data_IF_888233794025
#
_entry.id   IF_888233794025
#
_cell.length_a   1.000
_cell.length_b   1.000
_cell.length_c   1.000
_cell.angle_alpha   90.00
_cell.angle_beta   90.00
_cell.angle_gamma   90.00
#
_symmetry.space_group_name_H-M   'P 1'
#
loop_
_entity.id
_entity.type
_entity.pdbx_description
1 polymer ?
#
# COMPACT_ATOMS: atom_id res chain seq x y z
N UNK A 1 54.05 -13.81 33.96
CA UNK A 1 54.14 -12.65 32.96
C UNK A 1 52.98 -13.06 31.64
N UNK A 2 52.28 -14.67 31.72
CA UNK A 2 50.95 -15.03 31.09
C UNK A 2 49.71 -14.62 31.12
N UNK A 3 49.88 -14.01 33.00
CA UNK A 3 48.75 -13.70 32.99
C UNK A 3 48.74 -11.89 32.69
N UNK A 4 49.55 -11.73 32.35
CA UNK A 4 49.64 -9.76 31.75
C UNK A 4 48.77 -9.82 30.47
N UNK A 5 49.71 -10.56 29.70
CA UNK A 5 49.08 -10.79 28.40
C UNK A 5 47.54 -11.20 28.04
N UNK A 6 47.25 -12.13 28.96
CA UNK A 6 45.76 -12.39 28.93
C UNK A 6 44.96 -11.21 28.85
N UNK A 7 45.06 -10.44 30.01
CA UNK A 7 44.77 -9.24 30.62
C UNK A 7 44.75 -8.39 29.78
N UNK A 8 45.75 -8.02 28.68
CA UNK A 8 46.14 -7.19 27.29
C UNK A 8 44.92 -7.30 26.69
N UNK A 9 45.08 -8.65 25.93
CA UNK A 9 44.33 -8.99 25.15
C UNK A 9 42.70 -8.93 25.46
N UNK A 10 42.53 -9.12 26.42
CA UNK A 10 41.03 -9.06 26.76
C UNK A 10 40.70 -7.28 27.43
N UNK A 11 41.61 -6.81 26.88
CA UNK A 11 41.22 -5.61 27.48
C UNK A 11 41.24 -4.55 25.56
N UNK A 12 41.85 -5.42 25.17
CA UNK A 12 42.08 -4.87 23.49
C UNK A 12 40.34 -5.66 22.80
N UNK A 13 40.17 -6.73 23.07
CA UNK A 13 39.11 -7.24 22.77
C UNK A 13 37.72 -6.26 22.68
N UNK A 14 37.66 -6.39 24.57
CA UNK A 14 35.86 -5.81 25.08
C UNK A 14 36.27 -4.58 25.12
N UNK A 15 37.35 -3.61 24.80
CA UNK A 15 37.56 -2.35 24.83
C UNK A 15 37.19 -1.82 23.11
N UNK A 16 37.86 -2.11 22.73
CA UNK A 16 37.64 -2.32 20.82
C UNK A 16 36.53 -2.48 20.53
N UNK A 17 35.85 -3.64 20.69
CA UNK A 17 34.59 -4.48 20.69
C UNK A 17 33.53 -2.91 20.85
N UNK A 18 33.31 -2.35 23.01
CA UNK A 18 32.88 -1.41 23.07
C UNK A 18 33.22 0.11 22.61
N UNK A 19 34.22 0.07 21.79
CA UNK A 19 34.28 1.92 21.81
C UNK A 19 33.69 1.49 19.94
N UNK A 20 33.99 0.14 19.34
CA UNK A 20 33.10 0.61 18.20
C UNK A 20 31.84 0.39 18.03
N UNK A 21 30.92 -0.24 18.69
CA UNK A 21 29.55 -0.29 18.86
C UNK A 21 29.00 0.46 19.84
N UNK A 22 29.74 1.37 20.85
CA UNK A 22 29.33 3.22 20.64
C UNK A 22 29.07 4.05 19.64
N UNK A 23 30.95 4.01 18.74
CA UNK A 23 30.19 4.80 17.99
C UNK A 23 29.55 4.21 16.77
N UNK A 24 29.71 2.95 16.07
CA UNK A 24 28.44 2.90 15.18
C UNK A 24 27.07 2.99 15.94
N UNK A 25 26.77 2.98 17.49
CA UNK A 25 25.40 3.67 17.59
C UNK A 25 24.87 5.12 17.16
N UNK A 26 26.33 5.87 17.95
CA UNK A 26 26.32 7.28 17.91
C UNK A 26 25.55 8.08 16.09
N UNK A 27 26.65 6.72 15.62
CA UNK A 27 26.07 6.97 13.71
C UNK A 27 24.99 6.59 12.90
N UNK A 28 23.82 5.74 13.81
CA UNK A 28 22.58 5.45 13.92
C UNK A 28 21.97 6.91 13.48
N UNK A 29 21.15 7.16 12.77
CA UNK A 29 20.20 8.02 12.29
C UNK A 29 19.11 8.03 13.76
N UNK A 30 18.66 9.28 13.89
CA UNK A 30 18.01 9.12 15.27
C UNK A 30 16.98 8.55 14.68
N UNK A 31 15.75 7.34 15.87
CA UNK A 31 15.21 6.72 15.50
C UNK A 31 14.25 7.68 15.60
N UNK A 32 13.87 7.82 13.96
CA UNK A 32 12.18 8.58 13.72
C UNK A 32 10.92 8.30 14.48
N UNK A 33 10.66 8.67 15.64
CA UNK A 33 9.61 8.67 16.29
C UNK A 33 8.68 8.33 15.76
N UNK A 34 7.62 7.03 15.47
CA UNK A 34 6.66 6.75 14.96
C UNK A 34 5.51 7.88 15.42
N UNK A 35 5.61 8.69 14.05
CA UNK A 35 4.77 9.45 13.68
C UNK A 35 3.46 8.52 14.58
N UNK A 36 2.57 9.03 15.24
CA UNK A 36 0.99 8.76 15.82
C UNK A 36 0.04 8.83 14.95
N UNK A 37 0.39 8.15 14.01
CA UNK A 37 -0.78 7.93 12.29
C UNK A 37 -1.78 8.08 13.30
N UNK A 38 -2.97 9.46 13.32
CA UNK A 38 -4.36 9.84 13.38
C UNK A 38 -5.21 8.97 12.37
N UNK A 39 -5.75 8.28 12.91
CA UNK A 39 -7.42 7.48 11.79
C UNK A 39 -7.80 8.50 11.21
N UNK A 40 -7.89 8.69 10.00
CA UNK A 40 -8.56 9.05 8.36
C UNK A 40 -10.09 8.97 8.89
N UNK A 41 -11.14 9.27 9.11
CA UNK A 41 -12.17 9.20 9.22
C UNK A 41 -13.21 8.31 7.49
N UNK A 42 -13.11 7.52 7.62
CA UNK A 42 -13.12 6.31 5.88
C UNK A 42 -14.47 6.81 5.16
N UNK A 43 -15.57 7.05 6.13
CA UNK A 43 -16.80 7.71 5.44
C UNK A 43 -16.63 8.83 5.06
N UNK A 44 -16.02 9.54 5.17
CA UNK A 44 -15.69 11.07 3.99
C UNK A 44 -14.74 10.66 3.07
N UNK A 45 -14.56 9.29 2.23
CA UNK A 45 -14.27 8.66 1.21
C UNK A 45 -14.56 7.85 0.57
N UNK A 46 -14.59 7.44 -0.87
CA UNK A 46 -15.01 7.04 -1.76
C UNK A 46 -13.87 6.86 -2.57
N UNK A 47 -13.50 5.09 -3.14
CA UNK A 47 -12.78 4.82 -4.21
C UNK A 47 -13.64 4.22 -5.06
N UNK A 48 -13.31 4.85 -6.40
CA UNK A 48 -13.80 4.28 -7.40
C UNK A 48 -12.65 3.29 -8.33
N UNK A 49 -12.72 2.25 -8.95
CA UNK A 49 -11.92 1.30 -9.70
C UNK A 49 -12.82 1.17 -11.20
N UNK A 50 -12.13 1.70 -12.44
CA UNK A 50 -13.04 1.40 -13.58
C UNK A 50 -11.96 0.34 -14.50
N UNK A 51 -11.91 -0.73 -14.50
CA UNK A 51 -11.09 -1.02 -15.78
C UNK A 51 -11.89 -1.28 -16.96
N UNK A 52 -10.30 -1.48 -18.04
CA UNK A 52 -11.03 -0.82 -19.41
C UNK A 52 -11.50 -2.34 -20.06
N UNK A 53 -11.84 -3.49 -19.49
CA UNK A 53 -11.53 -4.55 -19.80
C UNK A 53 -12.69 -5.57 -19.00
N UNK A 54 -13.03 -6.49 -19.16
CA UNK A 54 -14.17 -7.29 -18.43
C UNK A 54 -13.01 -8.12 -17.64
N UNK A 55 -13.42 -7.69 -16.17
CA UNK A 55 -12.80 -8.94 -15.24
C UNK A 55 -13.00 -10.19 -15.49
N UNK A 56 -12.11 -11.27 -15.10
CA UNK A 56 -12.13 -12.27 -14.95
C UNK A 56 -11.77 -13.35 -13.91
N UNK A 57 -11.92 -14.90 -13.94
CA UNK A 57 -11.34 -15.41 -13.33
C UNK A 57 -9.79 -16.02 -13.13
N UNK A 58 -8.56 -15.69 -12.45
CA UNK A 58 -7.44 -16.57 -12.51
C UNK A 58 -7.43 -17.77 -12.81
N UNK A 59 -6.97 -18.11 -14.21
CA UNK A 59 -7.37 -19.69 -14.55
C UNK A 59 -5.84 -20.27 -14.10
N UNK A 60 -4.64 -19.64 -13.36
CA UNK A 60 -3.72 -19.95 -12.84
C UNK A 60 -3.44 -19.91 -11.37
N UNK A 61 -4.61 -19.60 -10.76
CA UNK A 61 -5.00 -19.74 -9.21
C UNK A 61 -4.54 -21.02 -8.54
N UNK A 62 -3.85 -21.14 -7.53
CA UNK A 62 -3.69 -22.66 -6.93
C UNK A 62 -4.97 -22.75 -6.61
N UNK A 63 -5.04 -23.99 -6.52
CA UNK A 63 -6.46 -24.85 -5.51
C UNK A 63 -6.03 -24.31 -4.17
N UNK A 64 -7.03 -23.88 -3.44
CA UNK A 64 -7.05 -23.16 -1.90
C UNK A 64 -6.26 -22.11 -1.69
N UNK A 65 -6.02 -21.66 -2.66
CA UNK A 65 -5.70 -19.42 -2.81
C UNK A 65 -7.14 -19.21 -1.99
N UNK A 66 -7.38 -18.42 -0.82
CA UNK A 66 -8.03 -17.59 -0.70
C UNK A 66 -8.94 -16.50 -1.95
N UNK A 67 -7.74 -15.99 -2.84
CA UNK A 67 -7.96 -15.33 -3.78
C UNK A 67 -8.76 -15.69 -5.30
N UNK A 68 -8.27 -17.08 -5.25
CA UNK A 68 -8.45 -18.29 -6.73
C UNK A 68 -9.78 -17.53 -7.14
N UNK A 69 -10.51 -17.01 -6.78
CA UNK A 69 -12.10 -16.67 -7.43
C UNK A 69 -12.37 -15.30 -7.58
N UNK A 70 -11.14 -14.48 -7.21
CA UNK A 70 -11.36 -13.06 -7.26
C UNK A 70 -11.17 -12.34 -8.65
N UNK A 71 -11.95 -11.83 -9.11
CA UNK A 71 -11.43 -11.29 -10.28
C UNK A 71 -11.04 -9.49 -10.21
N UNK A 72 -11.49 -8.98 -9.06
CA UNK A 72 -10.90 -7.63 -8.37
C UNK A 72 -10.47 -7.75 -6.74
N UNK A 73 -9.59 -7.55 -6.32
CA UNK A 73 -9.00 -7.69 -4.84
C UNK A 73 -8.92 -5.82 -5.03
N UNK A 74 -9.11 -5.61 -3.61
CA UNK A 74 -8.80 -4.47 -3.21
C UNK A 74 -8.24 -4.30 -1.37
N UNK A 75 -7.32 -3.83 -1.52
CA UNK A 75 -6.83 -3.73 0.03
C UNK A 75 -6.16 -2.18 0.33
N UNK A 76 -6.05 -2.14 1.71
CA UNK A 76 -5.54 -0.91 2.44
C UNK A 76 -5.38 -1.20 3.62
N UNK A 77 -3.72 -1.17 4.30
CA UNK A 77 -3.60 -1.14 5.50
C UNK A 77 -3.30 -2.88 5.79
N UNK A 78 -3.10 -3.88 4.78
CA UNK A 78 -3.41 -5.27 4.96
C UNK A 78 -4.83 -5.47 4.75
N UNK A 79 -6.12 -4.88 4.84
CA UNK A 79 -7.18 -5.11 5.13
C UNK A 79 -7.95 -5.09 3.60
N UNK A 80 -8.98 -6.49 3.63
CA UNK A 80 -9.80 -6.38 1.94
C UNK A 80 -10.95 -5.53 2.19
N UNK A 81 -10.68 -4.09 1.20
CA UNK A 81 -11.56 -3.63 0.93
C UNK A 81 -12.65 -3.75 -0.04
N UNK A 82 -12.25 -4.24 -0.82
CA UNK A 82 -13.39 -4.50 -2.16
C UNK A 82 -12.93 -6.27 -2.27
N UNK A 83 -14.02 -6.99 -2.73
CA UNK A 83 -13.91 -8.14 -3.31
C UNK A 83 -14.53 -8.49 -4.25
N UNK A 84 -14.53 -8.75 -5.69
CA UNK A 84 -15.54 -9.35 -6.69
C UNK A 84 -15.25 -10.85 -6.79
N UNK A 85 -15.96 -11.59 -6.59
CA UNK A 85 -16.12 -12.74 -7.50
C UNK A 85 -16.63 -13.43 -8.70
N UNK A 86 -17.54 -11.96 -9.13
CA UNK A 86 -18.21 -11.89 -10.45
C UNK A 86 -17.41 -11.12 -11.60
N UNK A 87 -17.25 -11.41 -12.73
CA UNK A 87 -17.23 -10.82 -13.77
C UNK A 87 -17.08 -9.21 -13.57
N UNK A 88 -17.08 -8.32 -13.56
CA UNK A 88 -16.98 -7.29 -14.12
C UNK A 88 -17.06 -6.72 -15.39
N UNK A 89 -18.05 -6.22 -15.94
CA UNK A 89 -17.75 -5.62 -17.48
C UNK A 89 -16.93 -4.30 -17.68
N UNK A 90 -15.87 -4.41 -19.21
CA UNK A 90 -15.05 -3.10 -19.17
C UNK A 90 -15.75 -2.03 -19.13
N UNK A 91 -15.36 -0.80 -18.57
CA UNK A 91 -16.19 0.78 -18.28
C UNK A 91 -16.71 0.94 -17.39
N UNK A 92 -17.50 -0.29 -16.61
CA UNK A 92 -17.96 -0.35 -15.27
C UNK A 92 -17.32 -0.10 -13.94
N UNK A 93 -17.76 1.10 -13.31
CA UNK A 93 -16.98 1.55 -12.44
C UNK A 93 -17.89 0.82 -11.32
N UNK A 94 -16.75 0.47 -10.32
CA UNK A 94 -17.00 -0.16 -8.93
C UNK A 94 -16.79 0.83 -8.09
N UNK A 95 -17.37 1.24 -7.23
CA UNK A 95 -17.64 2.39 -6.08
C UNK A 95 -17.58 1.27 -4.62
N UNK A 96 -16.75 2.06 -3.67
CA UNK A 96 -16.28 1.09 -2.41
C UNK A 96 -16.04 2.67 -1.48
N UNK A 97 -17.40 2.01 -0.58
CA UNK A 97 -17.23 3.04 0.53
C UNK A 97 -18.45 2.27 1.55
N UNK A 98 -17.77 2.73 2.62
CA UNK A 98 -16.47 3.48 3.51
C UNK A 98 -15.22 3.00 2.82
N UNK A 99 -14.02 3.59 3.01
CA UNK A 99 -12.61 3.32 2.38
C UNK A 99 -11.99 3.12 4.19
N UNK A 100 -12.04 2.00 4.64
CA UNK A 100 -11.83 1.90 5.96
C UNK A 100 -10.24 1.86 5.90
N UNK A 101 -9.33 2.09 7.48
CA UNK A 101 -7.94 1.84 7.43
C UNK A 101 -7.01 2.98 6.60
N UNK A 102 -7.71 3.97 6.04
CA UNK A 102 -7.26 5.15 6.02
C UNK A 102 -6.91 6.06 6.96
N UNK A 103 -5.27 6.63 7.27
CA UNK A 103 -4.99 7.28 8.38
C UNK A 103 -4.04 9.05 7.99
N UNK A 104 -4.10 9.76 8.68
CA UNK A 104 -3.49 10.91 8.12
C UNK A 104 -1.92 10.37 7.79
N UNK A 105 -1.59 11.66 6.88
CA UNK A 105 -0.25 11.33 6.11
C UNK A 105 -0.05 10.00 4.93
N UNK A 106 0.57 9.22 5.35
CA UNK A 106 0.92 7.95 3.89
C UNK A 106 0.06 6.79 4.11
N UNK A 107 -0.85 6.88 3.30
CA UNK A 107 -1.23 5.44 2.75
C UNK A 107 -0.97 4.91 1.55
N UNK A 108 -1.52 3.57 1.32
CA UNK A 108 -1.45 2.83 0.43
C UNK A 108 -2.50 1.76 -0.09
N UNK A 109 -2.71 2.09 -1.37
CA UNK A 109 -3.86 1.19 -1.65
C UNK A 109 -3.25 -0.13 -2.52
N UNK A 110 -3.64 -1.17 -2.44
CA UNK A 110 -2.86 -2.56 -3.17
C UNK A 110 -4.42 -2.80 -3.99
N UNK A 111 -4.20 -2.77 -5.46
CA UNK A 111 -5.08 -3.26 -6.43
C UNK A 111 -4.72 -4.26 -6.78
N UNK A 112 -5.25 -5.31 -7.04
CA UNK A 112 -5.54 -6.48 -8.25
C UNK A 112 -6.61 -6.66 -9.12
N UNK A 113 -6.76 -6.71 -10.48
CA UNK A 113 -7.60 -6.82 -11.30
C UNK A 113 -6.97 -7.61 -12.41
N UNK A 114 -8.00 -9.23 -12.79
CA UNK A 114 -7.81 -10.04 -13.89
C UNK A 114 -8.56 -9.83 -15.09
N UNK A 115 -7.50 -9.74 -16.15
CA UNK A 115 -8.63 -9.68 -17.20
C UNK A 115 -8.82 -11.12 -17.89
N UNK A 116 -9.40 -11.23 -18.68
CA UNK A 116 -9.67 -12.59 -19.56
C UNK A 116 -8.32 -12.79 -20.03
N UNK A 117 -7.92 -14.13 -19.86
CA UNK A 117 -6.36 -14.67 -20.53
C UNK A 117 -6.38 -14.71 -22.03
N UNK A 118 -7.17 -14.30 -22.32
CA UNK A 118 -7.43 -14.45 -24.11
C UNK A 118 -7.69 -12.64 -24.69
N UNK A 119 -7.37 -11.64 -23.36
CA UNK A 119 -8.02 -10.00 -24.00
C UNK A 119 -5.58 -9.95 -24.71
N UNK A 120 -5.97 -9.08 -26.11
CA UNK A 120 -4.92 -9.52 -26.80
C UNK A 120 -4.43 -7.94 -26.59
N UNK A 121 -4.96 -6.91 -26.00
CA UNK A 121 -4.70 -5.91 -26.06
C UNK A 121 -3.95 -5.49 -24.68
N UNK A 122 -3.26 -4.37 -24.59
CA UNK A 122 -2.57 -4.10 -23.54
C UNK A 122 -4.07 -3.20 -22.80
N UNK A 123 -4.26 -3.38 -21.22
CA UNK A 123 -5.28 -2.68 -20.53
C UNK A 123 -5.47 -2.07 -19.53
N UNK A 124 -6.23 -1.66 -18.75
CA UNK A 124 -5.66 -0.61 -17.36
C UNK A 124 -6.88 -0.64 -16.98
N UNK A 125 -6.71 -0.14 -15.54
CA UNK A 125 -8.03 0.16 -14.61
C UNK A 125 -7.07 1.84 -14.04
N UNK A 126 -8.78 2.30 -14.04
CA UNK A 126 -8.49 3.80 -13.82
C UNK A 126 -8.96 3.59 -11.91
N UNK A 127 -7.88 4.09 -10.71
CA UNK A 127 -8.47 4.44 -9.66
C UNK A 127 -8.66 5.45 -9.30
N UNK A 128 -9.66 6.35 -8.88
CA UNK A 128 -10.30 7.40 -8.24
C UNK A 128 -10.05 7.04 -6.73
N UNK A 129 -9.62 8.37 -5.75
CA UNK A 129 -9.92 8.03 -4.39
C UNK A 129 -10.59 9.41 -4.33
N UNK A 130 -12.08 9.74 -4.30
CA UNK A 130 -12.80 11.00 -3.65
C UNK A 130 -13.05 11.16 -2.36
N UNK A 131 -12.98 12.51 -1.79
CA UNK A 131 -13.57 12.55 -0.51
C UNK A 131 -14.64 13.92 -0.47
N UNK A 132 -15.56 13.41 -0.05
CA UNK A 132 -16.87 14.18 -0.01
C UNK A 132 -17.18 14.67 -1.89
N UNK A 133 -17.02 13.69 -2.75
CA UNK A 133 -16.66 14.32 -4.25
C UNK A 133 -15.71 14.88 -4.68
N UNK A 134 -14.60 15.56 -3.74
CA UNK A 134 -13.11 15.97 -4.84
C UNK A 134 -12.56 14.72 -4.99
N UNK A 135 -11.95 14.62 -6.40
CA UNK A 135 -10.59 14.09 -6.50
C UNK A 135 -9.67 14.20 -5.45
N UNK A 136 -9.02 13.19 -4.82
CA UNK A 136 -7.99 13.45 -4.54
C UNK A 136 -6.35 12.65 -4.79
N UNK A 137 -7.15 11.49 -5.23
CA UNK A 137 -5.99 10.61 -6.75
C UNK A 137 -6.57 10.50 -7.28
N UNK A 138 -6.10 10.46 -9.09
CA UNK A 138 -6.58 9.53 -10.15
C UNK A 138 -5.40 8.81 -10.85
N UNK A 139 -5.15 7.70 -10.90
CA UNK A 139 -4.08 7.17 -11.32
C UNK A 139 -4.67 5.66 -12.03
N UNK A 140 -3.98 5.46 -13.61
CA UNK A 140 -4.04 4.75 -14.61
C UNK A 140 -3.34 3.39 -14.32
N UNK A 141 -3.31 2.59 -14.15
CA UNK A 141 -2.53 1.10 -13.57
C UNK A 141 -2.58 0.02 -14.81
N UNK A 142 -1.36 0.16 -15.26
CA UNK A 142 -1.31 -0.49 -16.99
C UNK A 142 -1.26 -2.09 -16.55
N UNK A 143 -1.51 -3.06 -17.89
CA UNK A 143 -1.78 -4.43 -17.67
C UNK A 143 -1.06 -4.71 -19.26
N UNK A 144 -0.51 -5.96 -19.52
CA UNK A 144 0.20 -6.13 -21.24
C UNK A 144 -0.84 -7.71 -21.06
N UNK A 145 -1.16 -7.60 -22.52
CA UNK A 145 -1.79 -8.59 -22.98
C UNK A 145 -1.96 -10.18 -22.06
N UNK A 146 -3.18 -9.76 -21.32
CA UNK A 146 -3.84 -10.66 -20.51
C UNK A 146 -3.12 -10.96 -19.31
N UNK A 147 -2.13 -10.18 -19.12
CA UNK A 147 -1.32 -10.25 -17.54
C UNK A 147 -2.10 -9.59 -16.75
N UNK A 148 -2.23 -10.13 -15.28
CA UNK A 148 -2.76 -8.91 -13.53
C UNK A 148 -2.49 -7.86 -13.97
N UNK A 149 -3.47 -6.63 -13.73
CA UNK A 149 -2.85 -5.19 -13.37
C UNK A 149 -3.25 -5.46 -12.04
N UNK A 150 -1.55 -5.70 -11.41
CA UNK A 150 -1.53 -5.29 -9.69
C UNK A 150 -0.13 -4.65 -9.74
N UNK A 151 -0.88 -3.26 -8.40
CA UNK A 151 -0.17 -2.36 -7.91
C UNK A 151 -0.09 -2.03 -6.74
N UNK A 152 0.38 -1.21 -6.51
CA UNK A 152 0.27 -0.48 -5.27
C UNK A 152 0.42 1.12 -5.42
N UNK A 153 -0.35 1.82 -4.73
CA UNK A 153 -0.65 3.48 -5.34
C UNK A 153 -0.56 3.61 -3.93
N UNK A 154 0.14 4.40 -3.69
CA UNK A 154 0.62 5.54 -2.16
C UNK A 154 0.38 6.64 -2.45
N UNK A 155 -0.29 7.15 -1.61
CA UNK A 155 -0.92 8.69 -1.36
C UNK A 155 -0.71 9.21 0.11
N UNK A 156 -0.82 10.74 0.24
CA UNK A 156 -0.82 11.40 1.45
C UNK A 156 -2.05 11.90 1.31
N UNK A 157 -2.80 11.69 2.78
CA UNK A 157 -3.75 12.49 3.03
C UNK A 157 -3.37 13.60 4.04
N UNK A 158 -4.16 14.89 3.86
CA UNK A 158 -3.75 16.08 4.88
C UNK A 158 -4.25 15.76 6.23
N UNK A 159 -3.90 16.04 7.55
CA UNK A 159 -5.19 16.01 8.24
C UNK A 159 -5.65 17.34 8.34
N UNK A 160 -6.95 17.20 8.59
CA UNK A 160 -8.32 17.76 7.90
C UNK A 160 -8.50 18.94 9.01
N UNK A 161 -7.17 19.89 9.13
CA UNK A 161 -7.14 20.96 10.44
C UNK A 161 -7.43 22.35 8.90
N UNK A 162 -8.76 23.00 9.46
CA UNK A 162 -9.66 24.24 8.97
C UNK A 162 -9.65 24.36 7.86
N UNK A 163 -10.99 23.74 7.54
CA UNK A 163 -11.46 25.09 6.63
C UNK A 163 -11.71 26.43 6.61
N UNK A 164 -10.84 26.76 5.67
CA UNK A 164 -10.79 28.32 5.74
C UNK A 164 -11.82 29.11 5.58
N UNK A 165 -12.48 29.59 6.87
CA UNK A 165 -13.94 30.61 6.85
C UNK A 165 -13.41 31.65 6.11
N UNK A 166 -12.81 31.90 4.40
CA UNK A 166 -13.04 32.89 3.94
C UNK A 166 -14.81 33.20 4.19
N UNK A 167 -15.21 34.25 4.78
CA UNK A 167 -16.24 35.19 5.28
C UNK A 167 -16.31 36.38 3.92
N UNK A 168 -17.04 36.18 2.78
CA UNK A 168 -17.55 37.65 1.74
C UNK A 168 -18.47 37.94 2.18
#
# INVERSE_FOLDING_TARGET
MRFALVAAIWLILVGGLSLYTYQRERRLPPQMEAVVSRDAPGEAYTLEITPSFATAADPFALQGDPLAGATIVVRTAGRVLYRSDKPQQAGVTVSVHPVAGLVAGRNEIFLRAVPPFTAPLDHAVRVRLLQGGRVLLDETLWGEKGANVASSIPFTLTEAGEGGHEQH
#
